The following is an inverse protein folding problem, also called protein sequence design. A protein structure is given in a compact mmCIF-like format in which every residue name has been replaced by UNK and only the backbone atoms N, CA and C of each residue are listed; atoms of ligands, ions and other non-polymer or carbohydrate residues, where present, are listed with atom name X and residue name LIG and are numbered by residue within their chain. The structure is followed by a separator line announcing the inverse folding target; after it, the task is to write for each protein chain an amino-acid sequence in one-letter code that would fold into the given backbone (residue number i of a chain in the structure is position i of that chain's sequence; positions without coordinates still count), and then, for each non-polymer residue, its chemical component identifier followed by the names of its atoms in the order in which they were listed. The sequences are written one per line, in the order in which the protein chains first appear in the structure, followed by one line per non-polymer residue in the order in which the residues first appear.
data_IF_262878178087
#
_entry.id   IF_262878178087
#
_cell.length_a   1.000
_cell.length_b   1.000
_cell.length_c   1.000
_cell.angle_alpha   90.00
_cell.angle_beta   90.00
_cell.angle_gamma   90.00
#
_symmetry.space_group_name_H-M   'P 1'
#
loop_
_entity.id
_entity.type
_entity.pdbx_description
1 polymer ?
#
# COMPACT_ATOMS: atom_id res chain seq x y z
N UNK A 1 -4.51 2.56 -7.17
CA UNK A 1 -3.89 4.21 -7.19
C UNK A 1 -3.12 4.05 -8.78
N UNK A 2 -3.41 5.35 -9.16
CA UNK A 2 -2.38 5.37 -10.36
C UNK A 2 -1.37 6.14 -9.73
N UNK A 3 0.33 5.81 -10.25
CA UNK A 3 1.57 5.84 -10.34
C UNK A 3 1.81 7.64 -10.11
N UNK A 4 1.14 8.68 -10.58
CA UNK A 4 1.33 9.50 -10.92
C UNK A 4 0.85 10.59 -9.76
N UNK A 5 -0.03 10.05 -9.36
CA UNK A 5 -0.57 10.57 -7.98
C UNK A 5 0.28 10.54 -6.16
N UNK A 6 0.90 9.19 -6.80
CA UNK A 6 1.63 8.79 -5.88
C UNK A 6 3.17 9.43 -6.09
N UNK A 7 3.52 9.81 -6.33
CA UNK A 7 5.16 10.67 -6.89
C UNK A 7 4.60 12.42 -6.67
N UNK A 8 3.93 12.74 -6.60
CA UNK A 8 2.98 14.12 -6.15
C UNK A 8 3.14 13.90 -4.52
N UNK A 9 3.31 13.24 -4.24
CA UNK A 9 2.97 13.02 -2.40
C UNK A 9 4.42 13.34 -1.79
N UNK A 10 4.42 14.19 -0.79
CA UNK A 10 5.96 14.46 0.02
C UNK A 10 5.98 12.64 0.79
N UNK A 11 7.44 12.84 1.31
CA UNK A 11 8.10 11.51 1.95
C UNK A 11 7.60 11.22 2.94
N UNK A 12 7.03 12.16 3.66
CA UNK A 12 6.13 11.96 5.03
C UNK A 12 4.85 11.22 4.69
N UNK A 13 4.31 11.87 4.01
CA UNK A 13 2.98 11.17 3.34
C UNK A 13 2.38 10.24 2.89
N UNK A 14 3.57 9.68 2.12
CA UNK A 14 4.04 8.15 1.46
C UNK A 14 4.40 7.29 2.61
N UNK A 15 4.67 7.40 3.81
CA UNK A 15 5.41 6.99 4.96
C UNK A 15 3.76 6.61 5.88
N UNK A 16 3.29 7.40 5.88
CA UNK A 16 1.95 7.46 6.33
C UNK A 16 1.06 6.45 5.65
N UNK A 17 0.59 6.76 4.89
CA UNK A 17 0.23 6.06 3.31
C UNK A 17 0.36 4.82 3.68
N UNK A 18 1.72 4.32 3.98
CA UNK A 18 2.50 2.90 3.62
C UNK A 18 1.88 2.14 4.89
N UNK A 19 1.95 2.99 5.93
CA UNK A 19 1.40 2.67 7.38
C UNK A 19 -0.07 1.81 7.03
N UNK A 20 -0.61 2.92 6.65
CA UNK A 20 -2.26 2.62 6.97
C UNK A 20 -2.99 1.23 5.63
N UNK A 21 -2.11 1.54 4.73
CA UNK A 21 -2.29 0.29 3.70
C UNK A 21 -1.59 -1.16 4.31
N UNK A 22 -0.65 -0.90 5.40
CA UNK A 22 -0.13 -2.43 5.66
C UNK A 22 -1.19 -2.71 7.03
N UNK A 23 -1.51 -2.06 7.32
CA UNK A 23 -2.82 -2.08 8.37
C UNK A 23 -3.99 -2.98 8.04
N UNK A 24 -4.90 -2.60 6.24
CA UNK A 24 -5.55 -2.69 5.78
C UNK A 24 -5.28 -4.34 5.72
N UNK A 25 -3.86 -4.51 4.82
CA UNK A 25 -3.47 -5.26 4.49
C UNK A 25 -3.48 -6.88 5.35
N UNK A 26 -3.10 -6.20 7.04
CA UNK A 26 -3.33 -7.23 7.87
C UNK A 26 -4.88 -7.04 8.23
N UNK A 27 -5.79 -6.38 8.59
CA UNK A 27 -7.33 -7.07 8.72
C UNK A 27 -7.90 -7.78 7.68
N UNK A 28 -7.41 -7.57 5.89
CA UNK A 28 -7.79 -8.32 4.99
C UNK A 28 -7.16 -9.83 5.20
N UNK A 29 -5.86 -9.89 5.57
CA UNK A 29 -5.34 -11.33 6.23
C UNK A 29 -6.28 -11.68 6.95
N UNK A 30 -6.35 -11.05 7.97
CA UNK A 30 -7.32 -11.63 9.46
C UNK A 30 -8.79 -11.99 8.62
N UNK A 31 -9.39 -10.89 7.50
CA UNK A 31 -10.94 -11.77 7.36
C UNK A 31 -10.41 -12.73 6.29
N UNK A 32 -9.75 -12.78 5.29
CA UNK A 32 -8.92 -14.45 4.78
C UNK A 32 -9.27 -15.45 5.93
N UNK A 33 -8.52 -15.21 6.91
CA UNK A 33 -8.09 -16.65 7.35
C UNK A 33 -9.17 -16.93 8.17
N UNK A 34 -10.42 -16.18 8.24
CA UNK A 34 -11.42 -16.68 9.24
C UNK A 34 -12.45 -16.99 7.83
N UNK A 35 -12.20 -16.63 6.63
CA UNK A 35 -12.90 -17.27 5.70
C UNK A 35 -14.22 -16.35 5.23
N UNK A 36 -14.27 -14.91 5.59
CA UNK A 36 -15.13 -13.81 5.17
C UNK A 36 -14.63 -13.20 4.37
N UNK A 37 -13.78 -13.55 3.28
CA UNK A 37 -13.35 -12.57 2.60
C UNK A 37 -14.36 -13.01 1.36
N UNK A 38 -15.13 -11.69 1.10
CA UNK A 38 -16.02 -11.22 0.24
C UNK A 38 -15.67 -10.68 -1.37
N UNK A 39 -13.95 -10.59 -1.13
CA UNK A 39 -13.39 -9.82 -2.89
C UNK A 39 -12.00 -10.01 -2.46
N UNK A 40 -10.90 -10.92 -2.71
CA UNK A 40 -9.89 -12.05 -3.33
C UNK A 40 -9.25 -10.59 -3.84
N UNK A 41 -9.69 -9.84 -4.52
CA UNK A 41 -9.36 -9.00 -5.52
C UNK A 41 -8.07 -8.05 -4.77
N UNK A 42 -9.18 -7.66 -3.90
CA UNK A 42 -8.74 -6.29 -3.00
C UNK A 42 -7.85 -6.60 -2.05
N UNK A 43 -7.44 -8.11 -1.79
CA UNK A 43 -6.17 -7.92 -0.83
C UNK A 43 -4.86 -7.82 -2.03
N UNK A 44 -5.32 -8.77 -3.22
CA UNK A 44 -4.14 -8.15 -4.86
C UNK A 44 -3.60 -6.90 -4.85
N UNK A 45 -4.68 -6.08 -4.37
CA UNK A 45 -4.77 -4.75 -4.82
C UNK A 45 -4.34 -3.83 -3.97
N UNK A 46 -4.37 -4.14 -2.97
CA UNK A 46 -3.93 -3.57 -2.02
C UNK A 46 -2.14 -4.03 -1.73
N UNK A 47 -2.15 -4.89 -1.61
CA UNK A 47 -0.21 -5.45 -2.08
C UNK A 47 0.14 -4.46 -2.98
N UNK A 48 -0.06 -4.63 -4.39
CA UNK A 48 0.56 -3.87 -4.94
C UNK A 48 0.54 -2.78 -5.47
N UNK A 49 -0.36 -2.18 -4.57
CA UNK A 49 -0.80 -0.04 -4.38
C UNK A 49 0.42 -0.34 -2.88
N UNK A 50 0.92 -1.01 -2.04
CA UNK A 50 1.99 -0.66 -1.04
C UNK A 50 3.18 -1.19 -1.51
N UNK A 51 3.14 -2.29 -2.34
CA UNK A 51 4.23 -2.19 -3.40
C UNK A 51 4.99 -1.05 -4.04
N UNK A 52 4.11 0.02 -4.58
CA UNK A 52 4.08 0.93 -5.53
C UNK A 52 4.90 1.84 -4.48
N UNK A 53 4.17 2.19 -3.66
CA UNK A 53 4.30 3.26 -2.52
C UNK A 53 5.89 3.12 -1.92
N UNK A 54 6.00 2.12 -1.69
CA UNK A 54 7.41 1.47 -1.20
C UNK A 54 8.60 1.75 -2.08
N UNK A 55 8.30 1.43 -3.37
CA UNK A 55 9.12 1.82 -4.31
C UNK A 55 9.59 3.24 -4.50
N UNK A 56 8.15 4.15 -4.73
CA UNK A 56 8.40 5.75 -4.84
C UNK A 56 9.42 5.87 -3.71
N UNK A 57 8.87 5.73 -2.33
CA UNK A 57 9.65 6.28 -1.26
C UNK A 57 11.02 5.79 -1.59
N UNK A 58 11.48 4.27 -2.05
CA UNK A 58 12.63 4.58 -2.00
C UNK A 58 13.49 4.92 -3.09
N UNK A 59 12.79 4.87 -4.15
CA UNK A 59 13.42 6.42 -5.85
C UNK A 59 13.58 7.78 -4.67
N UNK A 60 12.42 8.50 -4.19
CA UNK A 60 13.00 9.52 -3.25
C UNK A 60 13.90 9.55 -2.70
N UNK A 61 14.00 8.65 -1.34
CA UNK A 61 15.23 7.91 -0.72
C UNK A 61 17.17 8.18 -1.26
N UNK A 62 16.88 7.71 -2.70
CA UNK A 62 18.17 7.70 -3.99
C UNK A 62 18.12 8.99 -4.46
N UNK A 63 17.75 9.45 -4.62
CA UNK A 63 17.25 10.93 -5.46
C UNK A 63 18.21 12.11 -4.77
N UNK A 64 17.64 12.18 -2.96
CA UNK A 64 18.32 12.68 -1.94
C UNK A 64 19.88 12.65 -1.61
#
# INVERSE_FOLDING_TARGET
MKVIEIRELTADDLRARVHDLDDQLFRLRIQKSMGQLETPAKVRQVRRDLARMKTILREKEQQA
#
